data_IF_141316845898
#
_entry.id   IF_141316845898
#
_cell.length_a   1.000
_cell.length_b   1.000
_cell.length_c   1.000
_cell.angle_alpha   90.00
_cell.angle_beta   90.00
_cell.angle_gamma   90.00
#
_symmetry.space_group_name_H-M   'P 1'
#
loop_
_entity.id
_entity.type
_entity.pdbx_description
1 polymer ?
#
# COMPACT_ATOMS: atom_id res chain seq x y z
N UNK A 1 36.45 -19.66 -85.09
CA UNK A 1 35.42 -19.83 -83.30
C UNK A 1 36.23 -20.81 -82.46
N UNK A 2 36.25 -19.79 -81.62
CA UNK A 2 36.72 -20.89 -80.20
C UNK A 2 35.78 -21.47 -79.75
N UNK A 3 35.91 -22.54 -78.91
CA UNK A 3 34.53 -23.05 -78.42
C UNK A 3 34.47 -22.75 -77.28
N UNK A 4 33.16 -22.76 -76.70
CA UNK A 4 32.57 -22.59 -75.08
C UNK A 4 33.28 -23.53 -74.44
N UNK A 5 34.05 -23.41 -73.21
CA UNK A 5 33.95 -24.71 -72.18
C UNK A 5 33.01 -25.04 -71.80
N UNK A 6 32.40 -26.10 -72.01
CA UNK A 6 31.16 -26.68 -71.12
C UNK A 6 31.48 -26.68 -69.58
N UNK A 7 31.09 -26.68 -68.83
CA UNK A 7 31.13 -26.39 -67.70
C UNK A 7 30.40 -27.60 -67.03
N UNK A 8 31.19 -28.49 -66.52
CA UNK A 8 31.36 -29.70 -66.51
C UNK A 8 30.76 -29.72 -65.14
N UNK A 9 28.85 -30.25 -65.25
CA UNK A 9 27.99 -30.00 -64.13
C UNK A 9 27.97 -30.86 -62.60
N UNK A 10 28.47 -30.68 -61.88
CA UNK A 10 28.61 -31.01 -60.83
C UNK A 10 27.03 -31.74 -60.05
N UNK A 11 26.30 -32.70 -60.56
CA UNK A 11 25.08 -32.52 -60.38
C UNK A 11 24.48 -33.47 -59.36
N UNK A 12 25.91 -34.42 -58.87
CA UNK A 12 25.78 -35.48 -56.98
C UNK A 12 26.23 -34.71 -56.24
N UNK A 13 27.09 -33.95 -55.90
CA UNK A 13 27.51 -33.33 -55.12
C UNK A 13 26.52 -32.07 -55.06
N UNK A 14 25.70 -31.61 -55.52
CA UNK A 14 25.07 -30.34 -55.06
C UNK A 14 23.68 -30.96 -54.74
N UNK A 15 23.16 -32.17 -54.93
CA UNK A 15 22.22 -32.80 -54.44
C UNK A 15 22.45 -33.29 -52.74
N UNK A 16 23.52 -33.87 -52.71
CA UNK A 16 23.92 -33.91 -50.68
C UNK A 16 23.97 -32.89 -50.27
N UNK A 17 24.71 -31.37 -50.73
CA UNK A 17 24.39 -30.43 -49.92
C UNK A 17 23.50 -30.13 -49.80
N UNK A 18 22.42 -29.88 -51.07
CA UNK A 18 20.94 -28.87 -50.82
C UNK A 18 20.40 -29.86 -50.19
N UNK A 19 20.25 -31.17 -49.67
CA UNK A 19 19.62 -32.16 -48.94
C UNK A 19 20.16 -31.91 -47.68
N UNK A 20 21.24 -31.68 -47.11
CA UNK A 20 21.81 -31.61 -45.84
C UNK A 20 21.36 -30.21 -45.58
N UNK A 21 21.09 -29.19 -46.55
CA UNK A 21 20.89 -27.97 -46.02
C UNK A 21 19.73 -27.43 -45.91
N UNK A 22 18.57 -28.56 -46.56
CA UNK A 22 17.00 -28.58 -46.25
C UNK A 22 17.48 -29.21 -44.84
N UNK A 23 17.54 -30.33 -44.78
CA UNK A 23 17.68 -30.83 -43.68
C UNK A 23 17.34 -30.01 -41.74
N UNK A 24 18.75 -29.13 -42.36
CA UNK A 24 19.33 -27.98 -41.30
C UNK A 24 18.28 -26.82 -41.21
N UNK A 25 17.77 -26.51 -42.54
CA UNK A 25 16.39 -25.42 -42.57
C UNK A 25 15.07 -26.03 -41.83
N UNK A 26 14.65 -27.47 -41.97
CA UNK A 26 13.65 -27.69 -41.42
C UNK A 26 13.73 -27.95 -39.92
N UNK A 27 15.37 -28.45 -39.25
CA UNK A 27 15.64 -28.66 -37.69
C UNK A 27 15.89 -27.11 -37.63
N UNK A 28 16.12 -25.84 -37.68
CA UNK A 28 15.75 -24.24 -37.33
C UNK A 28 14.24 -24.31 -37.52
N UNK A 29 13.64 -24.34 -38.00
CA UNK A 29 12.28 -24.18 -38.26
C UNK A 29 11.11 -25.29 -37.76
N UNK A 30 11.54 -26.15 -37.24
CA UNK A 30 11.34 -27.04 -35.83
C UNK A 30 11.46 -27.02 -34.57
N UNK A 31 12.67 -26.25 -34.30
CA UNK A 31 13.33 -25.73 -32.76
C UNK A 31 12.41 -24.49 -32.79
N UNK A 32 11.87 -23.56 -34.15
CA UNK A 32 11.46 -22.07 -33.98
C UNK A 32 9.83 -21.99 -33.91
N UNK A 33 9.70 -23.28 -33.81
CA UNK A 33 7.91 -23.90 -34.06
C UNK A 33 7.95 -24.04 -32.41
N UNK A 34 8.56 -24.95 -31.82
CA UNK A 34 8.43 -25.58 -30.84
C UNK A 34 8.89 -24.31 -29.54
N UNK A 35 10.20 -23.42 -29.93
CA UNK A 35 10.31 -22.46 -29.41
C UNK A 35 9.24 -21.33 -28.40
N UNK A 36 8.63 -20.76 -29.76
CA UNK A 36 7.12 -20.13 -30.10
C UNK A 36 6.20 -20.80 -28.93
N UNK A 37 5.53 -22.43 -29.02
CA UNK A 37 4.89 -22.68 -28.30
C UNK A 37 5.03 -22.73 -27.33
N UNK A 38 6.52 -22.94 -26.57
CA UNK A 38 6.65 -23.10 -25.14
C UNK A 38 6.63 -21.63 -24.44
N UNK A 39 7.07 -20.80 -25.19
CA UNK A 39 6.97 -19.62 -24.46
C UNK A 39 5.22 -19.10 -24.19
N UNK A 40 4.57 -19.34 -25.43
CA UNK A 40 2.58 -19.21 -25.44
C UNK A 40 2.58 -20.25 -24.16
N UNK A 41 2.80 -21.43 -23.96
CA UNK A 41 2.29 -21.92 -22.95
C UNK A 41 2.97 -21.86 -21.46
N UNK A 42 4.15 -21.14 -21.58
CA UNK A 42 4.12 -20.05 -20.04
C UNK A 42 3.71 -19.40 -19.42
N UNK A 43 3.06 -18.31 -21.10
CA UNK A 43 2.41 -17.16 -20.62
C UNK A 43 0.92 -18.01 -19.95
N UNK A 44 0.52 -18.79 -20.63
CA UNK A 44 -0.60 -19.67 -20.17
C UNK A 44 -0.67 -20.14 -19.41
N UNK A 45 -0.07 -21.01 -18.48
CA UNK A 45 0.34 -21.62 -17.27
C UNK A 45 0.69 -20.36 -16.07
N UNK A 46 0.92 -18.88 -16.68
CA UNK A 46 0.98 -18.03 -15.91
C UNK A 46 -0.24 -17.29 -15.59
N UNK A 47 -1.28 -16.98 -16.55
CA UNK A 47 -2.66 -16.76 -16.61
C UNK A 47 -3.15 -17.60 -15.70
N UNK A 48 -3.43 -18.97 -16.16
CA UNK A 48 -3.74 -19.98 -14.92
C UNK A 48 -3.50 -19.48 -13.60
N UNK A 49 -2.20 -19.73 -13.07
CA UNK A 49 -1.56 -19.32 -11.72
C UNK A 49 -2.71 -18.44 -11.21
N UNK A 50 -2.01 -16.90 -11.92
CA UNK A 50 -2.79 -16.04 -11.83
C UNK A 50 -4.48 -15.76 -11.26
N UNK A 51 -5.00 -16.64 -12.18
CA UNK A 51 -6.40 -16.83 -11.87
C UNK A 51 -6.87 -17.60 -10.57
N UNK A 52 -5.71 -18.80 -10.68
CA UNK A 52 -5.98 -19.89 -9.48
C UNK A 52 -5.54 -18.95 -7.52
N UNK A 53 -4.57 -18.28 -8.20
CA UNK A 53 -4.17 -17.48 -6.67
C UNK A 53 -5.62 -16.73 -6.54
N UNK A 54 -5.68 -15.63 -7.46
CA UNK A 54 -6.64 -15.01 -7.08
C UNK A 54 -7.98 -15.50 -6.30
N UNK A 55 -8.85 -16.68 -7.12
CA UNK A 55 -10.02 -17.54 -6.45
C UNK A 55 -9.06 -18.09 -5.26
N UNK A 56 -8.04 -18.26 -4.75
CA UNK A 56 -8.27 -18.95 -3.37
C UNK A 56 -7.73 -17.70 -2.75
N UNK A 57 -7.54 -16.51 -2.88
CA UNK A 57 -7.72 -15.22 -1.83
C UNK A 57 -8.88 -14.47 -2.06
N UNK A 58 -9.59 -14.48 -2.95
CA UNK A 58 -11.11 -14.56 -2.95
C UNK A 58 -11.86 -15.18 -2.02
N UNK A 59 -11.19 -16.35 -1.68
CA UNK A 59 -12.03 -17.71 -0.48
C UNK A 59 -11.79 -17.62 0.95
N UNK A 60 -10.16 -16.95 1.26
CA UNK A 60 -9.92 -16.57 2.62
C UNK A 60 -11.14 -15.10 2.62
N UNK A 61 -11.13 -14.11 1.75
CA UNK A 61 -11.97 -12.89 1.12
C UNK A 61 -12.90 -12.99 2.25
N UNK A 62 -14.26 -13.95 1.84
CA UNK A 62 -15.42 -14.13 1.77
C UNK A 62 -15.35 -15.06 3.41
N UNK A 63 -14.42 -15.14 4.45
CA UNK A 63 -13.82 -15.81 5.89
C UNK A 63 -13.90 -17.34 5.01
N UNK A 64 -13.21 -18.13 4.96
CA UNK A 64 -12.93 -19.33 4.03
C UNK A 64 -11.94 -19.41 4.81
N UNK A 65 -11.38 -20.67 5.10
CA UNK A 65 -10.08 -21.53 5.56
C UNK A 65 -9.14 -21.33 4.78
N UNK A 66 -8.17 -21.83 5.22
CA UNK A 66 -7.07 -22.37 4.07
C UNK A 66 -7.01 -23.37 3.67
N UNK A 67 -7.82 -24.07 4.57
CA UNK A 67 -8.46 -25.62 3.29
C UNK A 67 -9.50 -25.38 2.06
N UNK A 68 -10.28 -24.78 2.60
CA UNK A 68 -11.46 -24.29 1.49
C UNK A 68 -10.31 -23.31 0.63
N UNK A 69 -9.40 -22.64 0.47
CA UNK A 69 -8.97 -21.54 0.07
C UNK A 69 -8.17 -22.51 -0.61
N UNK A 70 -7.19 -23.66 -0.49
CA UNK A 70 -6.66 -24.66 -1.24
C UNK A 70 -7.76 -25.44 -2.84
N UNK A 71 -8.77 -25.98 -1.69
CA UNK A 71 -9.84 -26.24 -2.56
C UNK A 71 -10.11 -25.34 -3.74
N UNK A 72 -10.12 -24.14 -3.38
CA UNK A 72 -10.62 -22.91 -4.44
C UNK A 72 -9.82 -22.91 -5.80
N UNK A 73 -8.21 -22.88 -5.27
CA UNK A 73 -7.20 -22.77 -6.02
C UNK A 73 -7.02 -24.01 -7.00
N UNK A 74 -7.60 -25.34 -6.47
CA UNK A 74 -7.18 -26.60 -7.50
C UNK A 74 -8.56 -26.68 -8.16
N UNK A 75 -9.38 -26.25 -8.03
CA UNK A 75 -10.85 -26.31 -8.75
C UNK A 75 -10.96 -25.28 -9.62
N UNK A 76 -10.25 -23.94 -9.67
CA UNK A 76 -9.77 -23.28 -10.70
C UNK A 76 -8.74 -23.46 -11.70
N UNK A 77 -7.83 -23.91 -11.23
CA UNK A 77 -6.03 -24.62 -12.05
C UNK A 77 -7.46 -25.56 -12.69
N UNK A 78 -8.22 -26.71 -12.11
CA UNK A 78 -8.65 -28.15 -13.13
C UNK A 78 -9.96 -27.29 -14.23
N UNK A 79 -10.55 -26.07 -14.05
CA UNK A 79 -11.42 -25.97 -14.70
C UNK A 79 -11.04 -24.91 -16.01
N UNK A 80 -9.39 -24.48 -15.54
CA UNK A 80 -9.00 -23.64 -17.00
C UNK A 80 -7.93 -24.67 -17.53
N UNK A 81 -7.23 -25.56 -17.02
CA UNK A 81 -6.31 -26.25 -17.79
C UNK A 81 -7.29 -27.36 -18.38
N UNK A 82 -9.50 -27.49 -17.95
CA UNK A 82 -9.83 -28.56 -18.88
C UNK A 82 -10.57 -27.28 -20.38
N UNK A 83 -9.93 -26.54 -20.22
CA UNK A 83 -10.39 -25.58 -21.61
C UNK A 83 -9.58 -25.56 -22.84
N UNK A 84 -10.52 -24.85 -23.45
CA UNK A 84 -9.30 -25.02 -25.11
C UNK A 84 -8.05 -24.18 -25.28
N UNK A 85 -6.98 -25.00 -25.65
CA UNK A 85 -5.79 -24.49 -25.19
C UNK A 85 -4.79 -25.19 -24.58
N UNK A 86 -5.32 -25.82 -23.77
CA UNK A 86 -4.33 -26.88 -22.49
C UNK A 86 -4.17 -28.07 -23.20
N UNK A 87 -4.77 -28.83 -24.26
CA UNK A 87 -4.62 -29.55 -24.76
C UNK A 87 -3.09 -30.91 -25.20
N UNK A 88 -2.25 -29.93 -24.94
CA UNK A 88 -0.79 -30.19 -25.00
C UNK A 88 0.23 -29.87 -23.81
N UNK A 89 -0.58 -29.25 -22.79
CA UNK A 89 -0.08 -29.04 -21.65
C UNK A 89 -0.40 -30.55 -20.90
N UNK A 90 0.76 -31.31 -20.85
CA UNK A 90 0.66 -32.44 -20.11
C UNK A 90 0.34 -32.50 -18.52
N UNK A 91 -0.46 -32.00 -17.70
CA UNK A 91 -1.01 -32.08 -16.32
C UNK A 91 -2.22 -33.11 -16.36
N UNK A 92 -2.24 -34.05 -15.52
CA UNK A 92 -3.14 -34.91 -15.16
C UNK A 92 -3.83 -34.43 -14.07
N UNK A 93 -5.26 -34.01 -13.98
CA UNK A 93 -6.13 -33.35 -13.63
C UNK A 93 -6.00 -34.07 -11.97
N UNK A 94 -5.65 -35.62 -12.23
CA UNK A 94 -5.74 -35.97 -10.92
C UNK A 94 -4.34 -36.13 -9.90
N UNK A 95 -3.45 -35.64 -10.50
CA UNK A 95 -2.52 -35.34 -9.94
C UNK A 95 -2.29 -33.96 -9.19
N UNK A 96 -2.92 -33.29 -10.02
CA UNK A 96 -2.94 -31.74 -9.29
C UNK A 96 -2.44 -31.21 -8.16
N UNK A 97 -2.96 -31.69 -7.24
CA UNK A 97 -3.16 -31.31 -5.97
C UNK A 97 -2.25 -31.43 -4.88
N UNK A 98 -1.20 -32.30 -6.06
CA UNK A 98 0.52 -33.10 -5.59
C UNK A 98 1.42 -32.35 -6.03
N UNK A 99 0.95 -31.86 -7.51
CA UNK A 99 1.64 -30.84 -8.39
C UNK A 99 1.86 -29.05 -7.78
N UNK A 100 0.51 -28.63 -7.50
CA UNK A 100 0.39 -27.26 -7.07
C UNK A 100 1.31 -27.17 -5.83
N UNK A 101 1.83 -26.00 -5.29
CA UNK A 101 2.05 -25.84 -3.67
C UNK A 101 1.36 -24.32 -3.39
N UNK A 102 0.98 -24.55 -2.26
CA UNK A 102 -0.22 -23.35 -1.93
C UNK A 102 0.54 -23.10 -0.21
N UNK A 103 1.07 -21.61 -0.52
CA UNK A 103 1.49 -21.33 0.90
C UNK A 103 0.71 -20.15 0.93
N UNK A 104 0.47 -19.69 2.54
CA UNK A 104 0.24 -18.35 2.95
C UNK A 104 1.11 -17.52 3.66
N UNK A 105 0.98 -16.23 4.10
CA UNK A 105 1.35 -15.34 4.57
C UNK A 105 0.75 -14.35 4.87
N UNK A 106 1.57 -13.44 5.90
CA UNK A 106 0.73 -12.65 6.73
C UNK A 106 0.82 -11.19 6.19
N UNK A 107 2.04 -11.38 5.18
CA UNK A 107 2.76 -9.99 4.39
C UNK A 107 3.59 -11.06 3.42
N UNK A 108 3.37 -9.98 2.14
CA UNK A 108 4.12 -9.78 1.03
C UNK A 108 5.31 -9.20 0.88
N UNK A 109 5.87 -8.28 1.66
CA UNK A 109 7.08 -7.40 1.93
C UNK A 109 7.67 -7.65 3.14
N UNK A 110 9.02 -7.12 3.72
CA UNK A 110 9.18 -7.48 4.82
C UNK A 110 8.68 -6.50 5.49
N UNK A 111 8.83 -6.33 6.79
CA UNK A 111 8.35 -5.44 8.36
C UNK A 111 8.58 -3.65 7.63
N UNK A 112 9.63 -3.25 6.99
CA UNK A 112 10.01 -1.90 6.87
C UNK A 112 9.25 -1.79 5.22
N UNK A 113 8.64 -2.65 4.31
CA UNK A 113 8.08 -2.56 3.54
C UNK A 113 8.70 -2.59 1.74
N UNK A 114 9.82 -2.45 2.31
CA UNK A 114 10.98 -1.98 0.84
C UNK A 114 11.24 -3.04 -0.21
N UNK A 115 11.17 -4.29 0.51
CA UNK A 115 11.63 -5.50 -0.34
C UNK A 115 10.61 -6.59 0.05
N UNK A 116 10.18 -7.39 -1.23
CA UNK A 116 9.82 -8.13 -0.96
C UNK A 116 10.01 -9.43 -0.54
N UNK A 117 9.39 -9.91 0.70
CA UNK A 117 9.26 -11.00 1.40
C UNK A 117 8.23 -11.91 1.35
N UNK A 118 8.03 -13.38 1.49
CA UNK A 118 6.74 -13.75 1.38
C UNK A 118 7.16 -15.15 2.45
N UNK A 119 7.18 -15.14 3.26
CA UNK A 119 7.26 -16.21 4.37
C UNK A 119 6.30 -16.82 4.69
N UNK A 120 6.17 -18.22 4.49
CA UNK A 120 5.43 -19.19 4.80
C UNK A 120 4.96 -19.70 5.74
N UNK A 121 3.67 -19.31 6.44
CA UNK A 121 3.25 -20.01 7.64
C UNK A 121 2.10 -20.54 7.47
N UNK A 122 1.70 -21.55 8.68
CA UNK A 122 0.65 -22.04 8.93
C UNK A 122 -0.65 -21.52 9.78
N UNK A 123 -0.38 -19.82 10.09
CA UNK A 123 -1.40 -19.72 10.60
C UNK A 123 -2.52 -19.11 9.98
N UNK A 124 -3.59 -19.79 10.56
CA UNK A 124 -5.15 -19.20 9.32
C UNK A 124 -5.36 -18.12 9.47
N UNK A 125 -4.92 -16.98 10.64
CA UNK A 125 -5.39 -15.80 10.21
C UNK A 125 -4.51 -14.99 9.05
N UNK A 126 -3.72 -15.52 8.25
CA UNK A 126 -2.34 -15.68 6.87
C UNK A 126 -3.54 -15.23 5.84
N UNK A 127 -4.00 -14.19 5.39
CA UNK A 127 -4.68 -13.87 4.23
C UNK A 127 -3.60 -13.63 2.72
N UNK A 128 -2.47 -13.58 2.68
CA UNK A 128 -1.80 -13.76 1.17
C UNK A 128 -2.15 -15.31 1.10
N UNK A 129 -1.76 -15.43 -0.40
CA UNK A 129 -1.69 -16.68 -0.69
C UNK A 129 -0.31 -16.77 -2.04
N UNK A 130 0.15 -17.65 -1.66
CA UNK A 130 1.01 -17.98 -3.15
C UNK A 130 0.49 -18.94 -3.34
N UNK A 131 0.13 -19.23 -5.00
CA UNK A 131 0.38 -20.41 -5.78
C UNK A 131 1.36 -20.79 -6.89
N UNK A 132 1.85 -21.81 -6.88
CA UNK A 132 3.33 -22.33 -7.42
C UNK A 132 2.90 -23.91 -7.77
N UNK A 133 3.53 -23.60 -9.29
CA UNK A 133 3.08 -24.49 -10.79
C UNK A 133 4.51 -24.67 -10.33
N UNK A 134 5.55 -25.65 -10.35
CA UNK A 134 7.12 -25.80 -10.07
C UNK A 134 7.41 -26.37 -11.93
N UNK A 135 6.66 -27.09 -12.32
CA UNK A 135 7.43 -27.98 -13.15
C UNK A 135 6.13 -28.70 -13.80
N UNK A 136 5.38 -27.81 -15.22
CA UNK A 136 4.78 -28.43 -16.30
C UNK A 136 5.10 -28.60 -17.41
N UNK A 137 5.19 -30.05 -17.54
CA UNK A 137 5.56 -30.69 -18.95
C UNK A 137 4.43 -30.03 -20.16
N UNK A 138 5.41 -29.87 -21.12
CA UNK A 138 4.51 -29.10 -22.31
C UNK A 138 5.43 -30.21 -23.79
N UNK A 139 3.89 -30.54 -24.27
CA UNK A 139 4.15 -31.61 -25.39
C UNK A 139 5.27 -30.71 -26.44
N UNK A 140 6.32 -31.40 -27.31
CA UNK A 140 7.05 -30.81 -28.23
C UNK A 140 6.32 -31.44 -29.46
N UNK A 141 6.64 -30.64 -30.87
CA UNK A 141 6.31 -31.20 -32.01
C UNK A 141 7.41 -31.87 -32.85
N UNK A 142 8.49 -31.21 -32.79
CA UNK A 142 9.42 -31.77 -33.59
C UNK A 142 10.80 -31.76 -33.22
N UNK A 143 10.64 -30.92 -32.00
CA UNK A 143 12.07 -31.03 -31.38
C UNK A 143 11.97 -32.28 -30.57
N UNK A 144 11.57 -33.56 -29.93
CA UNK A 144 11.13 -34.66 -29.37
C UNK A 144 12.35 -35.61 -29.75
N UNK A 145 13.37 -35.80 -31.10
CA UNK A 145 14.55 -36.27 -31.64
C UNK A 145 15.99 -35.38 -31.15
N UNK A 146 15.59 -34.27 -30.22
CA UNK A 146 16.92 -33.81 -29.83
C UNK A 146 16.65 -32.94 -28.80
N UNK A 147 15.56 -33.22 -28.33
CA UNK A 147 15.76 -32.62 -26.32
C UNK A 147 14.78 -33.54 -26.21
N UNK A 148 14.93 -33.69 -24.49
CA UNK A 148 13.94 -35.24 -23.92
C UNK A 148 12.24 -34.69 -23.62
N UNK A 149 12.59 -33.21 -22.62
CA UNK A 149 11.37 -32.72 -22.12
C UNK A 149 11.89 -31.15 -21.86
N UNK A 150 10.49 -30.70 -22.50
CA UNK A 150 10.24 -28.95 -22.03
C UNK A 150 9.68 -28.93 -21.25
N UNK A 151 9.47 -27.85 -20.22
CA UNK A 151 8.84 -27.84 -18.70
C UNK A 151 8.65 -25.96 -18.92
N UNK A 152 7.83 -26.09 -18.05
CA UNK A 152 7.67 -24.39 -17.96
C UNK A 152 7.28 -24.04 -16.20
N UNK A 153 7.61 -23.43 -15.40
CA UNK A 153 7.21 -22.86 -14.42
C UNK A 153 6.83 -21.71 -14.19
N UNK A 154 5.37 -21.76 -13.10
CA UNK A 154 4.66 -20.59 -12.98
C UNK A 154 4.36 -20.11 -11.45
N UNK A 155 4.31 -18.61 -10.82
CA UNK A 155 4.11 -18.62 -9.66
C UNK A 155 3.24 -17.61 -9.38
N UNK A 156 2.36 -17.04 -8.54
CA UNK A 156 1.62 -16.27 -8.52
C UNK A 156 1.34 -15.80 -6.71
N UNK A 157 1.53 -14.65 -6.48
CA UNK A 157 1.28 -14.23 -5.64
C UNK A 157 -0.42 -13.30 -5.18
N UNK A 158 -1.22 -13.17 -4.15
CA UNK A 158 -2.66 -12.63 -4.59
C UNK A 158 -2.84 -12.60 -2.86
N UNK A 159 -3.41 -11.35 -2.80
CA UNK A 159 -4.36 -11.16 -1.64
C UNK A 159 -4.96 -9.16 -1.52
N UNK A 160 -5.57 -8.60 -0.61
CA UNK A 160 -6.07 -7.76 -0.61
C UNK A 160 -5.12 -6.78 -0.87
N UNK A 161 -5.36 -5.86 -1.90
CA UNK A 161 -4.73 -4.56 -1.87
C UNK A 161 -4.43 -3.62 -0.46
N UNK A 162 -3.33 -2.97 -0.08
CA UNK A 162 -3.33 -1.24 0.34
C UNK A 162 -4.49 -0.82 -0.17
N UNK A 163 -5.23 -0.31 1.07
CA UNK A 163 -6.52 0.36 1.25
C UNK A 163 -5.92 1.56 -0.05
N UNK A 164 -6.31 1.64 -1.54
CA UNK A 164 -6.46 2.78 -2.41
C UNK A 164 -7.77 3.32 -1.96
N UNK A 165 -7.73 4.46 -0.78
CA UNK A 165 -9.05 4.37 -0.70
C UNK A 165 -9.62 4.34 0.59
N UNK A 166 -9.34 4.23 1.95
CA UNK A 166 -10.09 3.72 3.13
C UNK A 166 -10.19 5.69 3.70
N UNK A 167 -11.66 6.04 3.59
CA UNK A 167 -11.47 7.62 3.93
C UNK A 167 -11.87 7.40 5.63
N UNK A 168 -11.78 6.03 6.20
CA UNK A 168 -12.41 6.09 7.55
C UNK A 168 -11.05 5.66 8.42
N UNK A 169 -11.20 6.07 10.01
CA UNK A 169 -10.32 6.29 10.59
C UNK A 169 -9.83 7.58 10.54
N UNK A 170 -9.68 8.82 10.47
CA UNK A 170 -9.31 9.77 10.13
C UNK A 170 -9.32 10.32 11.77
N UNK A 171 -8.51 11.20 11.97
CA UNK A 171 -8.12 12.24 13.17
C UNK A 171 -9.37 13.37 13.23
N UNK A 172 -9.89 14.09 14.22
CA UNK A 172 -10.66 14.96 14.63
C UNK A 172 -9.98 16.21 14.11
N UNK A 173 -8.94 16.04 13.12
CA UNK A 173 -8.26 17.46 12.94
C UNK A 173 -8.46 18.02 11.43
N UNK A 174 -8.37 18.62 11.14
CA UNK A 174 -8.67 18.79 9.35
C UNK A 174 -7.10 19.63 8.80
N UNK A 175 -6.78 19.37 7.54
CA UNK A 175 -6.19 20.43 6.72
C UNK A 175 -6.93 21.00 5.66
N UNK A 176 -6.42 22.45 4.81
CA UNK A 176 -6.62 22.99 3.71
C UNK A 176 -5.95 22.37 2.52
N UNK A 177 -6.33 22.26 1.39
CA UNK A 177 -5.56 22.27 0.12
C UNK A 177 -4.60 23.43 -0.30
N UNK A 178 -3.46 23.63 -0.27
CA UNK A 178 -2.71 24.04 -0.72
C UNK A 178 -2.58 24.85 -2.17
N UNK A 179 -3.71 25.11 -2.81
CA UNK A 179 -4.04 25.15 -3.88
C UNK A 179 -4.93 26.50 -4.24
N UNK A 180 -4.49 27.36 -5.07
CA UNK A 180 -5.45 28.15 -5.46
C UNK A 180 -6.34 28.40 -6.27
N UNK A 181 -6.33 27.29 -7.15
CA UNK A 181 -7.44 26.69 -7.50
C UNK A 181 -7.81 24.89 -7.39
N UNK A 182 -8.18 24.33 -6.61
CA UNK A 182 -8.46 23.31 -6.48
C UNK A 182 -9.18 22.32 -6.99
N UNK A 183 -9.23 21.02 -7.37
CA UNK A 183 -10.38 20.73 -8.71
C UNK A 183 -11.42 20.42 -7.88
N UNK A 184 -12.29 19.91 -9.02
CA UNK A 184 -14.05 19.69 -7.98
C UNK A 184 -14.58 18.59 -7.10
N UNK A 185 -14.03 19.00 -5.92
CA UNK A 185 -14.13 17.85 -4.89
C UNK A 185 -15.23 16.76 -5.43
N UNK A 186 -16.18 16.61 -6.46
CA UNK A 186 -16.80 15.28 -6.98
C UNK A 186 -16.27 14.91 -7.84
N UNK A 187 -14.90 15.52 -8.64
CA UNK A 187 -14.09 14.78 -9.77
C UNK A 187 -12.46 14.87 -9.21
N UNK A 188 -12.10 14.83 -8.73
CA UNK A 188 -10.32 14.65 -7.88
C UNK A 188 -9.55 13.90 -8.69
N UNK A 189 -8.64 13.87 -9.29
CA UNK A 189 -7.47 13.60 -10.17
C UNK A 189 -7.04 12.73 -9.20
N UNK A 190 -6.61 11.01 -9.77
CA UNK A 190 -5.73 10.03 -8.83
C UNK A 190 -4.65 10.50 -8.32
N UNK A 191 -3.84 11.32 -8.89
CA UNK A 191 -2.38 11.96 -8.22
C UNK A 191 -2.57 13.20 -7.37
N UNK A 192 -3.47 13.90 -7.54
CA UNK A 192 -4.03 14.86 -7.16
C UNK A 192 -3.16 15.12 -5.36
N UNK A 193 -2.37 15.84 -5.12
CA UNK A 193 -1.67 15.26 -3.44
C UNK A 193 -2.04 16.56 -3.02
N UNK A 194 -3.21 17.65 -2.81
CA UNK A 194 -3.76 18.80 -2.20
C UNK A 194 -2.95 19.68 -2.11
N UNK A 195 -1.94 20.11 -3.26
CA UNK A 195 -1.34 21.03 -3.24
C UNK A 195 0.02 20.58 -2.83
N UNK A 196 0.56 19.73 -2.11
CA UNK A 196 1.93 19.54 -1.39
C UNK A 196 2.81 18.30 -2.00
N UNK A 197 4.09 17.98 -1.68
CA UNK A 197 4.60 17.10 -1.94
C UNK A 197 4.28 16.09 -0.95
N UNK A 198 4.56 14.84 -1.43
CA UNK A 198 4.65 13.42 0.22
C UNK A 198 6.11 13.22 -0.16
N UNK A 199 6.05 12.53 1.53
CA UNK A 199 7.17 11.97 1.70
C UNK A 199 7.82 10.75 1.01
N UNK A 200 9.09 10.39 0.78
CA UNK A 200 9.53 9.12 0.00
C UNK A 200 10.19 8.31 1.26
N UNK A 201 10.67 7.40 1.25
CA UNK A 201 11.73 6.61 2.05
C UNK A 201 12.74 7.30 2.30
N UNK A 202 13.21 8.16 1.36
CA UNK A 202 14.38 8.75 1.38
C UNK A 202 14.88 9.89 1.33
N UNK A 203 13.52 10.78 1.03
CA UNK A 203 13.20 12.16 0.86
C UNK A 203 12.16 12.69 2.08
N UNK A 204 12.19 14.03 2.11
CA UNK A 204 11.36 14.16 2.95
C UNK A 204 10.35 15.09 2.58
N UNK A 205 9.00 14.79 2.76
CA UNK A 205 7.95 15.66 1.93
C UNK A 205 7.74 16.83 2.68
N UNK A 206 6.56 17.67 2.54
CA UNK A 206 6.09 18.72 2.85
C UNK A 206 5.73 18.42 4.17
N UNK A 207 6.37 19.36 5.56
CA UNK A 207 5.91 19.65 6.60
C UNK A 207 5.06 20.50 6.69
N UNK A 208 3.53 20.26 7.40
CA UNK A 208 2.52 20.98 7.55
C UNK A 208 1.82 21.43 8.57
N UNK A 209 1.56 22.40 8.95
CA UNK A 209 1.26 22.85 10.28
C UNK A 209 -0.27 22.86 10.43
N UNK A 210 -1.14 21.31 10.67
CA UNK A 210 -2.36 21.05 10.91
C UNK A 210 -2.71 21.69 11.98
N UNK A 211 -2.49 22.42 12.99
CA UNK A 211 -3.17 22.90 14.18
C UNK A 211 -2.67 24.91 14.05
N UNK A 212 -3.29 25.22 13.88
CA UNK A 212 -2.87 27.05 14.69
C UNK A 212 -3.72 27.52 16.08
N UNK A 213 -3.13 28.40 16.65
CA UNK A 213 -3.69 28.46 17.79
C UNK A 213 -4.10 30.14 17.73
N UNK A 214 -3.90 30.81 16.40
CA UNK A 214 -4.06 32.30 16.31
C UNK A 214 -5.75 32.29 15.59
N UNK A 215 -6.99 33.34 15.94
CA UNK A 215 -7.30 33.60 15.04
C UNK A 215 -7.82 33.61 13.42
N UNK A 216 -6.68 33.48 13.11
CA UNK A 216 -6.36 33.54 11.46
C UNK A 216 -6.19 32.37 10.91
N UNK A 217 -7.57 31.54 11.09
CA UNK A 217 -7.24 30.26 10.38
C UNK A 217 -8.27 30.22 9.47
N UNK A 218 -8.67 29.28 8.12
CA UNK A 218 -8.44 29.76 7.11
C UNK A 218 -9.89 29.31 6.50
N UNK A 219 -10.82 29.17 7.97
CA UNK A 219 -12.09 28.27 8.54
C UNK A 219 -12.64 29.78 8.92
N UNK A 220 -12.11 30.66 9.50
CA UNK A 220 -13.03 31.74 10.03
C UNK A 220 -12.58 31.55 11.71
N UNK A 221 -12.84 33.34 12.19
CA UNK A 221 -12.55 32.88 13.81
C UNK A 221 -13.31 32.17 14.83
N UNK A 222 -12.12 31.47 15.54
CA UNK A 222 -13.21 30.36 16.58
C UNK A 222 -13.15 28.92 16.39
N UNK A 223 -12.25 28.75 15.31
CA UNK A 223 -12.17 27.85 14.56
C UNK A 223 -10.81 27.61 14.55
N UNK A 224 -10.19 25.99 14.93
CA UNK A 224 -9.02 25.72 15.13
C UNK A 224 -8.71 24.44 14.28
N UNK A 225 -9.44 24.29 13.04
CA UNK A 225 -9.28 23.07 12.13
C UNK A 225 -9.70 21.54 12.90
N UNK A 226 -10.20 21.81 13.97
CA UNK A 226 -11.11 20.68 14.60
C UNK A 226 -11.72 20.47 13.60
N UNK A 227 -12.50 19.11 13.82
CA UNK A 227 -13.91 18.40 13.02
C UNK A 227 -14.84 17.57 14.17
N UNK A 228 -16.13 18.01 14.00
CA UNK A 228 -16.78 16.59 14.39
C UNK A 228 -17.27 15.73 13.85
N UNK A 229 -16.76 14.63 14.55
CA UNK A 229 -16.59 13.21 13.74
C UNK A 229 -17.67 12.53 14.34
N UNK A 230 -18.85 13.06 15.22
CA UNK A 230 -19.84 12.48 15.49
C UNK A 230 -19.84 11.96 17.10
N UNK A 231 -18.66 12.48 17.45
CA UNK A 231 -18.49 12.35 19.07
C UNK A 231 -18.03 13.80 19.32
N UNK A 232 -19.42 14.57 19.27
CA UNK A 232 -19.32 15.94 19.70
C UNK A 232 -18.07 16.83 21.05
N UNK A 233 -17.43 17.97 20.88
CA UNK A 233 -16.85 18.42 22.23
C UNK A 233 -15.63 18.01 22.43
N UNK A 234 -14.69 18.21 23.27
CA UNK A 234 -13.74 18.41 23.76
C UNK A 234 -13.10 16.93 23.99
N UNK A 235 -14.25 16.43 24.67
CA UNK A 235 -13.58 14.39 24.89
C UNK A 235 -13.72 13.73 23.61
N UNK A 236 -14.66 13.49 23.33
CA UNK A 236 -14.92 13.23 21.82
C UNK A 236 -13.46 13.58 20.76
N UNK A 237 -13.20 14.66 21.12
CA UNK A 237 -12.48 15.40 20.45
C UNK A 237 -10.98 14.47 21.09
N UNK A 238 -10.28 14.75 22.02
CA UNK A 238 -9.53 14.21 22.65
C UNK A 238 -9.18 12.29 22.26
N UNK A 239 -10.19 11.90 22.76
CA UNK A 239 -10.33 10.47 22.57
C UNK A 239 -10.19 10.43 20.90
N UNK A 240 -10.70 10.74 19.79
CA UNK A 240 -10.21 10.77 18.58
C UNK A 240 -8.88 11.01 18.39
N UNK A 241 -8.02 11.54 18.75
CA UNK A 241 -7.11 11.78 18.67
C UNK A 241 -5.91 10.87 19.53
N UNK A 242 -6.41 10.45 20.47
CA UNK A 242 -6.01 9.25 21.02
C UNK A 242 -5.81 8.32 20.19
N UNK A 243 -7.13 8.24 19.29
CA UNK A 243 -6.85 6.97 17.76
C UNK A 243 -8.22 5.94 18.41
N UNK A 244 -9.21 6.70 19.44
CA UNK A 244 -10.79 5.81 19.55
C UNK A 244 -11.36 6.58 18.58
N UNK A 245 -11.30 6.13 17.69
CA UNK A 245 -11.77 6.39 15.62
C UNK A 245 -13.10 5.45 15.70
N UNK A 246 -14.17 5.62 15.73
CA UNK A 246 -15.48 5.08 15.01
C UNK A 246 -16.05 5.24 13.59
N UNK A 247 -16.60 3.86 12.87
CA UNK A 247 -17.20 3.90 11.85
C UNK A 247 -17.60 5.52 11.66
N UNK A 248 -18.07 6.49 12.19
CA UNK A 248 -18.86 7.59 12.26
C UNK A 248 -17.39 8.82 11.68
N UNK A 249 -16.46 8.39 11.60
CA UNK A 249 -14.87 8.79 11.16
C UNK A 249 -14.73 9.01 9.54
N UNK A 250 -16.07 8.26 8.75
CA UNK A 250 -15.62 8.12 7.73
C UNK A 250 -15.88 9.16 6.44
N UNK A 251 -15.06 9.78 5.88
CA UNK A 251 -15.20 10.90 4.99
C UNK A 251 -14.70 11.19 3.63
N UNK A 252 -15.83 10.86 2.44
CA UNK A 252 -15.39 10.84 1.15
C UNK A 252 -15.61 11.49 0.79
N UNK A 253 -14.25 12.06 -0.47
CA UNK A 253 -14.26 13.42 -1.17
C UNK A 253 -15.80 13.59 -1.32
N UNK A 254 -16.07 14.88 -1.70
CA UNK A 254 -17.13 15.25 -1.91
C UNK A 254 -18.33 15.65 -0.93
N UNK A 255 -18.12 14.63 0.09
CA UNK A 255 -19.02 14.80 1.45
C UNK A 255 -18.35 16.27 2.16
N UNK A 256 -19.17 16.56 3.58
CA UNK A 256 -19.18 17.87 4.29
C UNK A 256 -18.30 17.31 5.35
N UNK A 257 -17.22 18.04 5.99
CA UNK A 257 -16.13 18.26 7.25
C UNK A 257 -17.24 19.36 7.49
N UNK A 258 -17.73 18.44 8.68
CA UNK A 258 -18.65 19.64 9.81
C UNK A 258 -17.11 20.01 10.76
N UNK A 259 -17.03 21.21 10.91
CA UNK A 259 -15.98 22.04 11.85
C UNK A 259 -16.59 21.75 13.29
N UNK A 260 -15.69 21.52 14.29
CA UNK A 260 -15.97 22.25 15.47
C UNK A 260 -15.26 23.63 15.76
N UNK A 261 -15.65 24.04 16.53
CA UNK A 261 -15.33 25.18 17.51
C UNK A 261 -14.39 25.31 18.68
N UNK A 262 -13.41 26.10 19.17
CA UNK A 262 -12.89 25.89 20.17
C UNK A 262 -11.34 25.40 19.79
N UNK A 263 -10.25 26.22 20.58
CA UNK A 263 -8.83 25.83 20.59
C UNK A 263 -8.27 24.43 20.94
N UNK A 264 -9.22 24.30 22.56
CA UNK A 264 -9.44 22.25 22.86
C UNK A 264 -7.31 22.45 23.18
N UNK A 265 -7.33 23.06 23.72
CA UNK A 265 -5.24 23.36 24.23
C UNK A 265 -5.28 21.82 24.90
N UNK A 266 -5.81 22.14 25.80
CA UNK A 266 -5.45 20.96 26.93
C UNK A 266 -6.14 19.25 26.30
N UNK A 267 -7.15 19.19 25.70
CA UNK A 267 -8.25 17.79 25.44
C UNK A 267 -6.96 17.50 23.70
N UNK A 268 -6.44 18.86 23.07
CA UNK A 268 -5.14 18.37 21.93
C UNK A 268 -4.39 17.41 22.43
N UNK A 269 -3.33 17.55 23.51
CA UNK A 269 -2.15 17.75 23.80
C UNK A 269 -2.27 16.26 24.73
N UNK A 270 -3.71 16.20 25.10
CA UNK A 270 -3.97 15.40 26.43
C UNK A 270 -3.88 13.81 25.20
N UNK A 271 -4.52 14.25 24.12
CA UNK A 271 -4.92 13.32 23.32
C UNK A 271 -4.07 12.14 22.41
N UNK A 272 -3.33 13.17 21.54
CA UNK A 272 -2.62 13.40 20.61
C UNK A 272 -1.05 12.66 21.14
N UNK A 273 -0.67 13.24 22.37
CA UNK A 273 0.59 12.71 23.04
C UNK A 273 0.26 11.06 23.66
N UNK A 274 -0.85 10.77 23.27
CA UNK A 274 -1.02 9.22 24.03
C UNK A 274 0.32 8.79 22.94
N UNK A 275 0.14 9.33 21.31
CA UNK A 275 0.74 8.10 20.62
C UNK A 275 2.27 7.89 20.74
N UNK A 276 2.24 9.38 21.65
CA UNK A 276 4.21 9.32 22.18
C UNK A 276 4.22 8.91 23.29
N UNK A 277 3.73 8.06 23.74
CA UNK A 277 3.81 7.79 25.11
C UNK A 277 3.69 8.69 26.55
N UNK A 278 3.16 9.91 26.24
CA UNK A 278 2.92 10.72 27.10
C UNK A 278 1.49 11.21 28.13
N UNK A 279 1.13 10.56 29.23
CA UNK A 279 -0.12 10.62 29.29
C UNK A 279 -0.87 11.78 30.31
N UNK A 280 -1.44 12.10 30.03
CA UNK A 280 -2.34 13.48 30.96
C UNK A 280 -3.68 12.71 31.19
N UNK A 281 -4.62 13.22 32.53
CA UNK A 281 -5.49 13.16 33.09
C UNK A 281 -6.64 13.37 32.16
N UNK A 282 -7.93 13.12 31.69
CA UNK A 282 -8.35 11.83 31.56
C UNK A 282 -7.50 10.06 31.16
N UNK A 283 -6.53 10.63 30.21
CA UNK A 283 -6.00 9.80 29.87
C UNK A 283 -5.10 9.01 30.29
N UNK A 284 -4.92 7.19 30.20
CA UNK A 284 -4.13 6.43 31.27
C UNK A 284 -3.31 5.46 30.25
N UNK A 285 -2.46 5.00 30.31
CA UNK A 285 -2.01 3.82 29.61
C UNK A 285 -2.59 2.77 29.56
N UNK A 286 -2.53 2.12 28.41
CA UNK A 286 -3.39 0.79 28.55
C UNK A 286 -2.60 -0.26 29.17
N UNK A 287 -3.04 -1.16 29.88
CA UNK A 287 -2.49 -2.28 31.33
C UNK A 287 -2.35 -3.45 30.60
N UNK A 288 -2.72 -3.44 29.20
CA UNK A 288 -2.26 -5.06 28.89
C UNK A 288 -1.89 -4.96 27.49
N UNK A 289 -1.26 -5.79 26.87
CA UNK A 289 -0.69 -6.05 25.75
C UNK A 289 -1.78 -5.70 24.79
N UNK A 290 -1.37 -5.04 23.10
CA UNK A 290 -2.31 -5.21 22.35
C UNK A 290 -2.18 -6.20 22.06
N UNK A 291 -3.46 -6.26 21.77
CA UNK A 291 -4.49 -8.18 20.89
C UNK A 291 -4.16 -7.78 19.43
N UNK A 292 -3.77 -8.35 18.58
CA UNK A 292 -3.78 -8.91 16.80
C UNK A 292 -5.12 -8.46 16.80
N UNK A 293 -4.99 -7.95 15.49
CA UNK A 293 -6.63 -6.76 15.61
C UNK A 293 -7.59 -6.34 16.16
N UNK A 294 -7.17 -5.86 17.39
CA UNK A 294 -7.37 -5.23 18.42
C UNK A 294 -7.69 -3.71 18.65
N UNK A 295 -8.78 -2.92 19.03
CA UNK A 295 -8.13 -1.49 19.06
C UNK A 295 -6.84 -0.71 19.29
N UNK A 296 -6.17 -0.32 18.65
CA UNK A 296 -5.19 0.35 18.86
C UNK A 296 -4.68 1.95 19.63
N UNK A 297 -6.18 2.37 19.58
CA UNK A 297 -6.33 3.49 20.64
C UNK A 297 -5.60 3.66 21.94
N UNK A 298 -5.31 4.58 22.34
CA UNK A 298 -4.43 4.70 23.64
C UNK A 298 -2.73 4.18 23.65
N UNK A 299 -2.66 3.52 22.90
CA UNK A 299 -1.27 3.30 22.77
C UNK A 299 -0.06 3.95 22.27
N UNK A 300 1.15 4.21 22.80
CA UNK A 300 1.92 4.63 21.73
C UNK A 300 2.25 3.93 21.02
N UNK A 301 3.31 4.74 20.77
CA UNK A 301 4.05 4.32 19.08
C UNK A 301 5.49 3.39 19.49
N UNK A 302 5.71 2.12 19.31
CA UNK A 302 7.05 1.76 19.44
C UNK A 302 8.36 2.47 19.14
N UNK A 303 8.09 3.62 17.85
CA UNK A 303 9.18 4.48 18.15
C UNK A 303 8.84 6.05 18.10
N UNK A 304 9.56 6.84 19.14
CA UNK A 304 9.15 8.45 19.39
C UNK A 304 10.43 8.79 19.52
N UNK A 305 10.10 10.42 18.87
CA UNK A 305 11.22 11.15 18.57
C UNK A 305 11.82 11.29 19.54
N UNK A 306 13.30 11.13 19.10
CA UNK A 306 14.69 11.32 20.91
C UNK A 306 15.22 12.83 20.38
N UNK A 307 14.32 13.62 19.60
CA UNK A 307 14.74 15.11 19.64
C UNK A 307 13.78 15.68 20.36
N UNK A 308 14.47 16.99 20.85
CA UNK A 308 14.06 17.99 21.86
C UNK A 308 12.85 18.80 20.31
N UNK A 309 11.26 18.68 21.48
CA UNK A 309 10.28 19.30 20.84
C UNK A 309 10.50 20.72 20.33
N UNK A 310 10.28 21.23 19.07
CA UNK A 310 10.45 23.00 18.61
C UNK A 310 8.82 23.46 19.52
N UNK A 311 9.54 24.43 19.73
CA UNK A 311 8.57 25.28 20.63
C UNK A 311 8.13 26.77 19.34
N UNK A 312 7.19 26.67 19.15
CA UNK A 312 6.44 27.05 18.04
C UNK A 312 5.66 28.67 18.77
N UNK A 313 5.77 29.68 18.11
CA UNK A 313 4.75 31.18 18.86
C UNK A 313 4.05 31.41 17.77
N UNK A 314 2.95 32.12 18.21
CA UNK A 314 2.33 32.93 17.47
C UNK A 314 3.06 34.15 15.95
N UNK A 315 4.32 34.59 16.56
CA UNK A 315 5.03 35.48 15.52
C UNK A 315 5.53 34.45 14.44
N UNK A 316 5.78 33.40 14.87
CA UNK A 316 6.31 32.26 13.84
C UNK A 316 5.63 32.41 12.69
N UNK A 317 4.42 32.75 12.58
CA UNK A 317 2.90 32.32 11.59
C UNK A 317 2.29 33.60 11.33
N UNK A 318 2.87 34.77 11.90
CA UNK A 318 1.99 36.00 12.09
C UNK A 318 1.60 36.21 10.27
N UNK A 319 1.78 35.82 9.39
CA UNK A 319 1.35 36.20 7.55
C UNK A 319 0.72 34.95 7.21
N UNK A 320 0.28 33.96 7.91
CA UNK A 320 0.07 32.57 7.48
C UNK A 320 -1.24 32.58 8.37
N UNK A 321 -2.12 31.69 7.27
CA UNK A 321 -2.94 30.71 7.41
C UNK A 321 -3.34 29.52 7.67
N UNK A 322 -3.99 28.26 8.37
CA UNK A 322 -3.53 27.18 8.75
C UNK A 322 -3.39 26.26 7.58
N UNK A 323 -2.85 25.04 7.37
CA UNK A 323 -2.09 24.35 6.69
C UNK A 323 -1.15 24.66 6.30
N UNK A 324 -0.32 25.45 6.96
CA UNK A 324 1.11 26.61 5.49
C UNK A 324 2.41 25.32 5.72
N UNK A 325 2.79 25.01 4.86
CA UNK A 325 4.13 24.77 4.56
C UNK A 325 5.42 24.86 5.25
N UNK A 326 5.34 24.38 6.12
CA UNK A 326 7.51 25.02 6.47
C UNK A 326 8.32 24.99 5.95
N UNK A 327 9.00 26.09 5.74
CA UNK A 327 10.16 26.19 4.38
C UNK A 327 11.39 26.16 4.73
N UNK A 328 11.65 26.87 6.09
CA UNK A 328 12.46 26.98 6.87
C UNK A 328 13.23 25.48 7.17
N UNK A 329 14.99 25.81 6.85
CA UNK A 329 15.49 24.63 6.87
C UNK A 329 15.95 24.06 8.80
N UNK A 330 16.35 25.14 8.90
CA UNK A 330 16.61 25.24 10.84
C UNK A 330 15.56 24.31 11.31
N UNK A 331 14.45 24.62 11.32
CA UNK A 331 13.52 24.32 11.93
C UNK A 331 13.13 22.83 11.42
N UNK A 332 13.13 22.37 10.34
CA UNK A 332 12.78 21.59 9.58
C UNK A 332 14.25 20.63 10.10
N UNK A 333 15.20 20.38 10.09
CA UNK A 333 16.25 19.81 10.88
C UNK A 333 16.13 19.55 12.24
N UNK A 334 15.41 20.42 13.27
CA UNK A 334 14.74 19.62 14.66
C UNK A 334 13.94 19.03 14.82
N UNK A 335 13.12 18.61 13.60
CA UNK A 335 11.71 17.66 13.45
C UNK A 335 12.05 16.30 12.65
N UNK A 336 11.95 15.02 13.82
CA UNK A 336 12.17 13.81 13.00
C UNK A 336 11.20 13.90 12.04
N UNK A 337 11.86 13.57 10.41
CA UNK A 337 11.20 13.07 9.13
C UNK A 337 10.58 11.93 8.97
N UNK A 338 9.79 11.91 8.36
CA UNK A 338 9.16 10.31 8.02
C UNK A 338 10.30 9.09 7.75
N UNK A 339 11.45 9.58 6.55
CA UNK A 339 12.32 8.29 6.15
C UNK A 339 13.52 8.49 7.34
N UNK A 340 13.51 9.50 8.37
CA UNK A 340 14.15 9.50 9.98
C UNK A 340 13.68 8.26 10.74
N UNK A 341 12.21 8.14 10.94
CA UNK A 341 10.97 7.47 11.41
C UNK A 341 11.16 5.92 10.49
N UNK A 342 11.23 5.85 9.47
CA UNK A 342 11.14 4.07 8.97
C UNK A 342 12.68 3.77 9.14
N UNK A 343 13.85 4.82 8.92
CA UNK A 343 15.28 3.86 9.54
C UNK A 343 15.33 3.56 10.74
N UNK A 344 14.80 4.28 11.90
CA UNK A 344 15.15 4.17 12.93
C UNK A 344 15.63 5.45 13.67
N UNK A 345 16.06 6.22 12.84
CA UNK A 345 17.14 7.37 13.06
C UNK A 345 16.13 8.67 13.91
N UNK A 346 17.33 8.89 14.27
CA UNK A 346 16.11 9.83 15.67
C UNK A 346 15.25 9.29 16.76
N UNK A 347 14.73 7.85 16.44
CA UNK A 347 14.24 7.03 17.22
C UNK A 347 14.66 6.39 18.35
N UNK A 348 13.61 6.26 19.45
CA UNK A 348 13.40 5.93 20.71
C UNK A 348 12.19 5.14 21.35
N UNK A 349 12.56 4.13 22.09
CA UNK A 349 11.52 3.25 22.57
C UNK A 349 10.45 4.42 23.42
N UNK A 350 9.39 3.87 23.25
CA UNK A 350 8.25 5.09 24.16
C UNK A 350 8.50 4.82 25.79
N UNK A 351 8.87 5.36 26.79
CA UNK A 351 8.27 4.99 27.81
C UNK A 351 6.87 4.45 28.41
N UNK A 352 6.38 3.34 28.15
CA UNK A 352 5.30 2.59 28.40
C UNK A 352 5.54 1.02 28.70
N UNK A 353 4.33 0.51 29.18
CA UNK A 353 5.21 -1.15 28.81
C UNK A 353 4.54 -1.38 27.56
N UNK A 354 3.44 -1.45 27.17
CA UNK A 354 3.01 -1.44 25.57
C UNK A 354 3.03 -0.57 24.66
N UNK A 355 3.11 -0.45 23.26
CA UNK A 355 3.31 -0.07 22.09
C UNK A 355 3.02 -0.73 21.13
N UNK A 356 2.27 -0.02 20.08
CA UNK A 356 1.62 0.00 19.04
C UNK A 356 3.36 0.19 18.02
N UNK A 357 3.46 -0.13 17.08
CA UNK A 357 4.55 0.28 16.08
C UNK A 357 2.98 1.30 14.99
N UNK A 358 3.64 2.18 13.90
CA UNK A 358 3.38 3.04 13.18
C UNK A 358 1.87 4.22 13.63
N UNK A 359 2.05 4.13 15.03
CA UNK A 359 0.77 4.98 15.88
C UNK A 359 0.68 6.56 15.48
N UNK A 360 1.67 7.11 14.95
CA UNK A 360 2.17 8.25 14.72
C UNK A 360 2.28 8.98 13.07
N UNK A 361 1.43 7.44 13.02
CA UNK A 361 0.82 7.66 10.80
C UNK A 361 -0.70 8.21 11.32
N UNK A 362 -1.08 9.14 10.74
CA UNK A 362 -2.75 9.40 10.60
C UNK A 362 -2.99 10.11 10.07
N UNK A 363 -4.26 9.99 9.61
CA UNK A 363 -5.09 9.97 8.23
C UNK A 363 -5.44 11.59 8.73
N UNK A 364 -5.58 12.27 7.70
CA UNK A 364 -6.38 13.38 7.78
C UNK A 364 -7.16 14.19 7.32
N UNK A 365 -8.53 14.45 7.20
CA UNK A 365 -9.51 15.01 6.33
C UNK A 365 -9.00 16.01 5.72
N UNK A 366 -9.10 16.20 4.28
CA UNK A 366 -8.18 17.19 3.96
C UNK A 366 -9.66 18.03 2.78
N UNK A 367 -9.48 19.27 3.54
CA UNK A 367 -11.08 20.18 2.51
C UNK A 367 -10.35 21.46 1.57
N UNK A 368 -11.65 22.07 1.10
CA UNK A 368 -11.14 23.06 0.85
C UNK A 368 -12.28 24.08 1.33
N UNK A 369 -11.26 25.05 1.80
CA UNK A 369 -10.84 25.81 3.01
C UNK A 369 -11.67 27.67 2.26
N UNK A 370 -11.80 27.51 0.95
CA UNK A 370 -11.85 28.34 0.18
C UNK A 370 -13.37 29.33 0.34
N UNK A 371 -13.61 30.78 1.20
CA UNK A 371 -14.33 31.53 1.18
C UNK A 371 -15.09 30.76 2.67
N UNK A 372 -14.70 29.97 3.30
CA UNK A 372 -15.14 29.43 4.26
C UNK A 372 -14.63 30.78 5.68
N UNK A 373 -15.67 31.46 6.48
CA UNK A 373 -15.51 32.57 7.38
C UNK A 373 -16.53 32.60 8.34
N UNK A 374 -17.30 31.10 9.07
CA UNK A 374 -18.00 31.36 9.66
C UNK A 374 -17.67 30.60 10.67
N UNK A 375 -18.14 30.10 12.08
CA UNK A 375 -17.88 29.10 13.25
C UNK A 375 -18.17 28.10 12.63
N UNK A 376 -19.08 27.24 13.46
CA UNK A 376 -19.21 25.94 12.82
C UNK A 376 -19.53 25.97 11.25
N UNK A 377 -18.68 25.27 10.76
CA UNK A 377 -19.30 25.11 9.30
C UNK A 377 -19.35 23.89 8.55
N UNK A 378 -19.37 23.75 7.39
CA UNK A 378 -19.48 22.61 6.63
C UNK A 378 -17.76 23.10 5.82
N UNK A 379 -17.13 21.95 5.38
CA UNK A 379 -16.00 22.26 4.51
C UNK A 379 -16.25 21.22 3.30
N UNK A 380 -16.33 21.42 2.03
CA UNK A 380 -16.00 20.32 1.35
C UNK A 380 -14.90 19.46 1.31
N UNK A 381 -14.69 18.12 1.37
CA UNK A 381 -13.87 16.92 1.34
C UNK A 381 -13.08 16.91 -0.24
N UNK A 382 -11.98 17.11 0.60
CA UNK A 382 -11.19 16.92 -1.28
C UNK A 382 -10.67 15.67 -0.21
N UNK A 383 -10.82 14.29 0.37
CA UNK A 383 -10.50 13.37 0.41
C UNK A 383 -9.77 13.52 1.51
N UNK A 384 -8.82 12.35 2.20
CA UNK A 384 -8.26 12.17 2.98
C UNK A 384 -6.46 12.45 2.99
N UNK A 385 -5.40 12.79 3.14
CA UNK A 385 -4.12 12.76 3.47
C UNK A 385 -3.78 11.91 4.85
N UNK A 386 -2.43 11.31 4.58
CA UNK A 386 -1.00 11.22 5.04
C UNK A 386 -0.37 11.62 5.95
N UNK A 387 -0.75 11.61 7.31
CA UNK A 387 0.86 12.50 7.99
C UNK A 387 1.24 12.18 8.94
N UNK A 388 2.47 12.27 9.19
CA UNK A 388 3.09 11.25 9.86
C UNK A 388 3.63 12.79 10.76
N UNK A 389 3.29 12.46 12.26
CA UNK A 389 3.50 13.06 13.66
C UNK A 389 5.19 13.14 13.72
N UNK A 390 5.76 14.43 13.52
CA UNK A 390 6.94 14.55 13.58
C UNK A 390 7.67 14.49 15.13
N UNK A 391 6.64 15.30 16.34
CA UNK A 391 6.74 15.25 16.71
C UNK A 391 5.63 15.37 18.37
N UNK A 392 6.32 15.82 19.81
CA UNK A 392 4.91 16.18 20.49
C UNK A 392 4.12 17.66 20.62
N UNK A 393 3.10 17.15 20.91
CA UNK A 393 1.96 18.80 20.97
C UNK A 393 2.91 19.19 22.45
N UNK A 394 3.54 20.44 22.22
CA UNK A 394 3.75 21.66 23.10
C UNK A 394 2.85 22.58 23.39
N UNK A 395 3.24 23.78 24.29
CA UNK A 395 2.89 25.06 24.08
C UNK A 395 1.20 24.80 25.16
N UNK A 396 0.92 26.39 25.24
CA UNK A 396 0.34 26.57 25.71
C UNK A 396 -0.72 28.01 25.75
N UNK A 397 -2.09 28.05 25.60
CA UNK A 397 -2.93 29.54 25.29
C UNK A 397 -3.05 29.68 23.80
N UNK A 398 -2.66 30.23 23.25
CA UNK A 398 -1.74 30.48 22.31
C UNK A 398 -0.67 30.48 21.71
N UNK A 399 0.09 29.42 22.32
CA UNK A 399 0.98 28.68 21.26
C UNK A 399 1.11 27.14 21.22
N UNK A 400 -0.02 26.52 21.17
CA UNK A 400 0.43 25.29 20.56
C UNK A 400 -0.32 25.13 19.14
N UNK A 401 0.70 24.48 18.28
CA UNK A 401 0.50 24.34 17.27
C UNK A 401 0.59 22.94 17.12
N UNK A 402 0.71 22.26 15.60
CA UNK A 402 0.94 20.73 15.46
C UNK A 402 1.30 20.80 14.26
N UNK A 403 2.32 19.83 13.34
CA UNK A 403 3.10 19.83 12.72
C UNK A 403 3.03 18.71 12.55
N UNK A 404 2.91 18.32 11.26
CA UNK A 404 2.92 16.69 10.70
C UNK A 404 3.87 16.71 8.93
N UNK A 405 4.34 15.90 8.53
CA UNK A 405 4.60 15.42 7.21
C UNK A 405 3.95 14.93 6.51
N UNK A 406 3.48 15.26 5.29
CA UNK A 406 2.73 14.75 4.37
C UNK A 406 3.42 13.40 3.24
N UNK A 407 2.75 12.70 4.25
CA UNK A 407 3.30 10.86 3.47
C UNK A 407 2.71 10.79 2.34
N UNK A 408 3.25 9.88 0.91
CA UNK A 408 2.02 9.65 0.14
C UNK A 408 0.75 8.28 0.85
N UNK A 409 1.11 7.71 1.35
CA UNK A 409 0.24 6.14 1.96
C UNK A 409 0.57 6.12 3.29
N UNK A 410 -0.81 6.46 4.33
CA UNK A 410 -0.43 5.88 5.44
C UNK A 410 0.10 4.21 5.95
N UNK A 411 -0.12 3.61 4.81
CA UNK A 411 0.74 2.38 5.25
C UNK A 411 1.90 2.77 4.79
N UNK A 412 3.09 2.81 5.67
CA UNK A 412 4.39 2.25 4.76
C UNK A 412 4.08 0.81 4.37
N UNK A 413 3.80 0.51 3.31
CA UNK A 413 4.11 -0.59 2.08
C UNK A 413 3.10 -1.82 2.84
N UNK A 414 2.90 -2.20 1.52
CA UNK A 414 2.56 -3.93 1.08
C UNK A 414 1.98 -4.46 2.07
N UNK A 415 1.06 -4.37 2.94
CA UNK A 415 0.44 -4.56 4.09
C UNK A 415 -0.32 -4.70 3.90
N UNK A 416 -1.22 -5.52 3.23
CA UNK A 416 -2.71 -5.75 2.53
C UNK A 416 -3.75 -6.01 3.93
N UNK A 417 -4.55 -5.14 4.06
CA UNK A 417 -5.80 -4.96 5.47
C UNK A 417 -5.90 -6.30 6.13
N UNK A 418 -5.65 -6.98 7.06
CA UNK A 418 -5.72 -7.76 8.00
C UNK A 418 -6.74 -8.64 8.35
N UNK A 419 -7.56 -6.85 8.27
CA UNK A 419 -9.42 -6.75 8.76
C UNK A 419 -10.00 -6.25 7.68
N UNK A 420 -10.20 -7.57 7.18
CA UNK A 420 -10.93 -7.37 5.50
C UNK A 420 -12.69 -6.83 5.85
N UNK A 421 -12.64 -6.54 6.91
CA UNK A 421 -14.09 -5.87 7.65
C UNK A 421 -14.61 -4.41 7.09
N UNK A 422 -13.00 -4.04 6.48
CA UNK A 422 -13.52 -2.33 6.53
C UNK A 422 -12.43 -2.00 5.29
N UNK A 423 -13.85 -1.91 5.04
CA UNK A 423 -13.64 -0.74 3.76
C UNK A 423 -13.45 -1.11 2.04
N UNK A 424 -13.55 -0.68 0.77
CA UNK A 424 -13.41 -1.32 -0.29
C UNK A 424 -12.11 -1.29 -0.73
N UNK A 425 -11.79 -2.79 -0.62
CA UNK A 425 -9.98 -3.39 -1.18
C UNK A 425 -10.62 -3.54 -2.62
N UNK A 426 -9.77 -3.95 -3.61
CA UNK A 426 -9.27 -5.03 -4.33
C UNK A 426 -8.76 -6.22 -3.98
N UNK A 427 -8.91 -7.60 -5.02
CA UNK A 427 -7.87 -8.05 -4.69
C UNK A 427 -7.06 -7.88 -5.64
N UNK A 428 -5.82 -8.42 -5.45
CA UNK A 428 -4.65 -7.71 -6.83
C UNK A 428 -3.60 -8.88 -6.34
N UNK A 429 -2.85 -8.96 -8.00
CA UNK A 429 -1.89 -9.90 -8.12
C UNK A 429 -0.74 -8.61 -7.34
N UNK A 430 0.24 -9.86 -6.87
CA UNK A 430 2.03 -9.43 -6.46
C UNK A 430 2.95 -9.74 -7.25
N UNK A 431 3.93 -9.14 -7.43
CA UNK A 431 5.16 -10.06 -8.52
C UNK A 431 5.61 -10.76 -7.29
N UNK A 432 5.58 -12.09 -7.49
CA UNK A 432 6.83 -12.98 -7.18
C UNK A 432 7.88 -12.91 -7.32
N UNK A 433 9.36 -12.74 -6.18
CA UNK A 433 10.39 -12.57 -6.60
C UNK A 433 10.80 -14.28 -6.95
N UNK A 434 10.16 -15.14 -6.94
CA UNK A 434 10.45 -16.23 -7.64
C UNK A 434 10.74 -16.39 -9.23
N UNK A 435 9.78 -15.08 -9.84
CA UNK A 435 10.14 -14.13 -11.28
C UNK A 435 11.64 -13.76 -11.53
N UNK A 436 12.27 -14.65 -12.03
CA UNK A 436 13.66 -14.34 -12.73
C UNK A 436 13.59 -14.25 -13.88
N UNK A 437 12.46 -13.32 -14.63
CA UNK A 437 12.47 -12.35 -15.36
C UNK A 437 11.70 -11.60 -15.34
N UNK A 438 11.88 -10.33 -15.60
CA UNK A 438 11.25 -9.13 -16.18
C UNK A 438 12.12 -7.87 -16.34
#
# INVERSE_FOLDING_TARGET
MKALSHRKQQKGAVLILVTVALFVLLAFTALALDGGYLVLNKTRVQDAVDSAALSGAETLDKGGSHEDARAAVENTLVAILAGDGFGRVNIDPAGLAEAVVVEFSHSVYNLAGDQYEFTPTNDETARYIRVTLPSVPVDQFFSQLLVDIWQVGASAVAGASPTIQDPCQIIPLMMCTNDSNPPDPDNIPSDYNFGFNPSDENNRGDVVVIKVPSNSTPVGPGNFLAVDLGTSGAAGYREGLAGALTDASCISPGDNITTETGNMIGPTGAGLNTRLGKYKSPMTEPLSAPVEGGDDAYYADCAVPSLAPVLFSDSDFANTAGSTKLTDPTTLAKLQSYPDYVNGTNSTSPNTAHCVPKRRMVKVPVGNCSGVNQGKSNVPSMGTACMYLSQEVTGKGNDQFIVAEFVKNCTADGVGNSNLNNGPYRLVLYKDGMEGDS
#
